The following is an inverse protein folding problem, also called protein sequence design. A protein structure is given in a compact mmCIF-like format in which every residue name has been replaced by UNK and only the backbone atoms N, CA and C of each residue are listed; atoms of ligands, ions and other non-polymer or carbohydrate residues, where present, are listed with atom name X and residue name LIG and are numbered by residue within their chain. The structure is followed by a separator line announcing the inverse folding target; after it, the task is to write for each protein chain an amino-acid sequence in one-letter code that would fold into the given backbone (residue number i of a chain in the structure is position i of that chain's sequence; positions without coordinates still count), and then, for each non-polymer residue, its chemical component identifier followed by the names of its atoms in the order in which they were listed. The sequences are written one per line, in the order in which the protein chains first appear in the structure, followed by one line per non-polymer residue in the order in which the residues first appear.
data_IF_958112957879
#
_entry.id   IF_958112957879
#
_cell.length_a   1.000
_cell.length_b   1.000
_cell.length_c   1.000
_cell.angle_alpha   90.00
_cell.angle_beta   90.00
_cell.angle_gamma   90.00
#
_symmetry.space_group_name_H-M   'P 1'
#
loop_
_entity.id
_entity.type
_entity.pdbx_description
1 polymer ?
#
# COMPACT_ATOMS: atom_id res chain seq x y z
N UNK A 1 13.08 0.10 -33.32
CA UNK A 1 12.08 -0.29 -32.21
C UNK A 1 12.00 1.16 -31.01
N UNK A 2 11.41 1.82 -31.06
CA UNK A 2 11.07 3.25 -30.32
C UNK A 2 10.23 2.56 -29.62
N UNK A 3 9.09 2.08 -29.28
CA UNK A 3 8.17 2.04 -28.48
C UNK A 3 7.67 1.10 -27.78
N UNK A 4 8.51 0.22 -27.93
CA UNK A 4 8.95 -1.32 -27.02
C UNK A 4 8.59 -0.88 -25.37
N UNK A 5 9.54 0.18 -24.95
CA UNK A 5 9.45 0.82 -23.48
C UNK A 5 7.83 1.18 -23.16
N UNK A 6 7.16 1.67 -23.90
CA UNK A 6 5.79 2.30 -23.72
C UNK A 6 5.23 1.31 -24.03
N UNK A 7 4.74 0.22 -24.79
CA UNK A 7 4.20 -0.80 -24.35
C UNK A 7 4.56 -1.81 -23.20
N UNK A 8 5.48 -1.80 -23.07
CA UNK A 8 5.77 -2.72 -21.75
C UNK A 8 5.52 -2.45 -20.39
N UNK A 9 5.49 -0.46 -20.43
CA UNK A 9 4.91 -0.24 -18.75
C UNK A 9 3.43 0.01 -18.84
N UNK A 10 2.36 -0.43 -20.26
CA UNK A 10 1.09 -0.23 -19.91
C UNK A 10 0.73 -1.93 -19.74
N UNK A 11 2.05 -2.90 -19.90
CA UNK A 11 1.34 -4.27 -20.12
C UNK A 11 1.43 -4.15 -18.23
N UNK A 12 2.18 -3.53 -17.77
CA UNK A 12 2.82 -3.88 -16.35
C UNK A 12 1.54 -3.58 -15.29
N UNK A 13 0.20 -2.82 -15.93
CA UNK A 13 -0.68 -2.33 -15.19
C UNK A 13 -1.79 -3.89 -14.93
N UNK A 14 -1.57 -5.05 -15.20
CA UNK A 14 -2.31 -6.29 -15.18
C UNK A 14 -1.64 -6.64 -13.79
N UNK A 15 -0.31 -6.35 -13.81
CA UNK A 15 0.51 -7.44 -12.31
C UNK A 15 -0.63 -7.15 -10.93
N UNK A 16 -1.02 -7.72 -10.41
CA UNK A 16 -1.75 -7.53 -9.18
C UNK A 16 -1.31 -7.38 -7.92
N UNK A 17 -1.80 -6.09 -7.08
CA UNK A 17 -0.95 -5.13 -6.17
C UNK A 17 -0.66 -5.99 -4.99
N UNK A 18 -1.08 -7.10 -4.87
CA UNK A 18 -0.13 -7.94 -3.66
C UNK A 18 0.85 -8.46 -3.36
N UNK A 19 1.39 -8.75 -5.14
CA UNK A 19 3.34 -9.05 -5.02
C UNK A 19 3.68 -7.60 -5.37
N UNK A 20 3.22 -6.33 -4.96
CA UNK A 20 3.65 -5.24 -5.73
C UNK A 20 4.82 -4.25 -4.12
N UNK A 21 6.03 -4.54 -3.93
CA UNK A 21 6.61 -3.94 -3.10
C UNK A 21 6.92 -2.52 -2.90
N UNK A 22 5.92 -1.92 -2.01
CA UNK A 22 5.88 -0.41 -2.24
C UNK A 22 7.37 0.63 -2.32
N UNK A 23 8.48 -0.09 -1.38
CA UNK A 23 9.36 0.59 -1.52
C UNK A 23 10.09 0.24 -2.68
N UNK A 24 10.18 -0.75 -3.38
CA UNK A 24 10.38 -0.94 -4.59
C UNK A 24 9.76 0.03 -5.80
N UNK A 25 8.21 0.02 -5.74
CA UNK A 25 7.90 1.06 -6.65
C UNK A 25 7.90 2.37 -6.98
N UNK A 26 7.91 2.95 -5.02
CA UNK A 26 8.57 4.30 -4.74
C UNK A 26 9.82 4.77 -5.29
N UNK A 27 10.97 3.71 -5.01
CA UNK A 27 12.47 4.05 -5.74
C UNK A 27 12.19 3.89 -7.65
N UNK A 28 11.14 3.31 -7.83
CA UNK A 28 11.11 3.50 -9.69
C UNK A 28 10.46 4.84 -9.84
N UNK A 29 9.59 5.53 -9.37
CA UNK A 29 8.19 6.37 -9.04
C UNK A 29 9.63 7.58 -9.15
N UNK A 30 10.66 7.46 -7.88
CA UNK A 30 11.66 8.28 -7.49
C UNK A 30 12.53 7.93 -8.70
N UNK A 31 13.14 7.59 -9.55
CA UNK A 31 14.16 7.37 -10.31
C UNK A 31 13.27 7.59 -11.69
N UNK A 32 12.36 7.68 -11.94
CA UNK A 32 11.85 7.84 -13.23
C UNK A 32 11.36 9.41 -13.11
N UNK A 33 10.86 10.43 -12.30
CA UNK A 33 11.03 12.00 -11.82
C UNK A 33 12.16 12.06 -11.75
N UNK A 34 13.51 12.01 -11.41
CA UNK A 34 14.60 12.42 -11.35
C UNK A 34 15.43 12.75 -12.30
N UNK A 35 15.24 10.94 -13.41
CA UNK A 35 15.80 11.31 -14.44
C UNK A 35 14.79 11.93 -15.36
N UNK A 36 13.95 12.06 -15.61
CA UNK A 36 12.97 13.10 -16.52
C UNK A 36 13.34 14.61 -16.39
N UNK A 37 13.71 15.00 -14.83
CA UNK A 37 13.94 16.10 -14.84
C UNK A 37 15.94 16.23 -15.51
N UNK A 38 16.67 15.42 -15.28
CA UNK A 38 17.58 15.64 -15.98
C UNK A 38 17.63 15.39 -17.31
N UNK A 39 17.22 14.76 -17.88
CA UNK A 39 17.04 14.93 -19.49
C UNK A 39 16.63 16.49 -20.15
N UNK A 40 16.02 16.91 -19.40
CA UNK A 40 15.33 18.34 -19.69
C UNK A 40 16.72 19.14 -19.63
N UNK A 41 17.27 19.13 -18.70
CA UNK A 41 18.15 20.13 -18.19
C UNK A 41 19.63 19.86 -18.91
N UNK A 42 20.21 18.64 -19.47
CA UNK A 42 21.07 18.56 -20.42
C UNK A 42 20.90 19.10 -21.13
N UNK A 43 21.66 19.90 -21.97
CA UNK A 43 22.14 20.15 -23.66
C UNK A 43 23.14 19.24 -24.29
N UNK A 44 22.74 18.60 -25.65
CA UNK A 44 21.09 18.65 -26.31
C UNK A 44 20.34 17.73 -25.49
N UNK A 45 19.14 18.02 -25.65
CA UNK A 45 17.93 18.12 -24.70
C UNK A 45 17.29 16.72 -25.51
N UNK A 46 17.03 15.61 -24.87
CA UNK A 46 16.89 14.61 -24.69
C UNK A 46 15.77 13.64 -24.80
N UNK A 47 14.58 14.28 -25.83
CA UNK A 47 13.11 14.24 -25.22
C UNK A 47 12.47 12.92 -25.32
N UNK A 48 13.00 12.03 -26.27
CA UNK A 48 12.62 10.42 -25.80
C UNK A 48 13.11 10.00 -24.55
N UNK A 49 14.46 10.07 -23.87
CA UNK A 49 14.70 9.69 -22.68
C UNK A 49 13.70 10.00 -21.69
N UNK A 50 13.83 11.17 -21.51
CA UNK A 50 12.48 12.26 -20.74
C UNK A 50 11.52 11.42 -20.73
N UNK A 51 10.84 11.16 -22.33
CA UNK A 51 9.28 10.91 -22.22
C UNK A 51 8.96 9.12 -21.42
N UNK A 52 10.22 8.27 -21.81
CA UNK A 52 10.84 7.43 -21.34
C UNK A 52 10.49 7.09 -19.74
N UNK A 53 11.11 8.25 -19.23
CA UNK A 53 11.48 7.98 -17.32
C UNK A 53 10.25 8.95 -16.93
N UNK A 54 9.40 9.75 -17.60
CA UNK A 54 8.43 10.41 -17.17
C UNK A 54 6.79 9.25 -17.38
N UNK A 55 7.05 8.31 -18.28
CA UNK A 55 5.49 7.35 -18.41
C UNK A 55 6.57 6.32 -16.88
N UNK A 56 7.49 6.12 -17.16
CA UNK A 56 8.11 4.99 -15.71
C UNK A 56 7.81 5.62 -14.34
N UNK A 57 7.55 7.24 -14.05
CA UNK A 57 7.31 7.54 -13.01
C UNK A 57 5.44 7.31 -12.97
N UNK A 58 5.35 8.00 -13.63
CA UNK A 58 3.09 7.72 -13.51
C UNK A 58 3.10 6.16 -13.62
N UNK A 59 3.49 5.56 -14.24
CA UNK A 59 3.26 3.99 -13.70
C UNK A 59 3.77 3.66 -12.32
N UNK A 60 4.48 4.07 -11.83
CA UNK A 60 5.06 3.82 -10.30
C UNK A 60 4.13 4.78 -9.53
N UNK A 61 3.56 6.11 -9.84
CA UNK A 61 2.62 6.23 -8.83
C UNK A 61 1.02 5.77 -9.03
N UNK A 62 0.87 5.16 -10.27
CA UNK A 62 -0.48 4.35 -10.34
C UNK A 62 -0.20 3.09 -9.30
N UNK A 63 0.56 2.97 -9.43
CA UNK A 63 1.46 1.50 -8.54
C UNK A 63 1.28 1.62 -7.33
N UNK A 64 1.79 2.96 -6.84
CA UNK A 64 1.93 2.99 -5.37
C UNK A 64 0.70 3.48 -5.02
N UNK A 65 -0.37 4.33 -5.45
CA UNK A 65 -2.37 4.65 -5.28
C UNK A 65 -2.73 3.45 -5.41
N UNK A 66 -2.38 2.35 -5.75
CA UNK A 66 -3.10 1.20 -5.86
C UNK A 66 -2.52 0.32 -4.62
N UNK A 67 -0.97 0.40 -3.95
CA UNK A 67 -0.79 -0.50 -3.41
C UNK A 67 -0.99 0.09 -1.63
N UNK A 68 -1.05 1.43 -1.80
CA UNK A 68 -1.58 2.44 -0.36
C UNK A 68 -3.07 2.25 -0.15
N UNK A 69 -4.29 2.60 -1.01
CA UNK A 69 -5.47 2.12 -1.27
C UNK A 69 -5.49 0.54 -0.51
N UNK A 70 -5.03 -0.43 -1.19
CA UNK A 70 -5.00 -1.72 -0.55
C UNK A 70 -4.73 -1.88 0.83
N UNK A 71 -3.60 -1.54 1.19
CA UNK A 71 -3.38 -1.46 2.36
C UNK A 71 -4.13 -0.75 4.11
N UNK A 72 -4.88 0.18 2.98
CA UNK A 72 -5.35 1.22 3.91
C UNK A 72 -6.91 0.64 4.19
N UNK A 73 -7.36 -0.29 3.19
CA UNK A 73 -8.93 -1.29 3.41
C UNK A 73 -8.39 -2.37 4.06
N UNK A 74 -6.76 -3.30 3.92
CA UNK A 74 -6.38 -4.05 4.61
C UNK A 74 -6.82 -3.58 6.42
N UNK A 75 -5.82 -2.27 6.73
CA UNK A 75 -5.56 -2.28 7.80
C UNK A 75 -6.94 -1.69 8.68
N UNK A 76 -7.92 -1.39 8.35
CA UNK A 76 -9.29 -1.23 8.39
C UNK A 76 -9.97 -2.56 8.64
N UNK A 77 -10.13 -3.46 7.72
CA UNK A 77 -10.56 -4.62 8.21
C UNK A 77 -10.00 -5.44 9.54
N UNK A 78 -8.55 -5.24 9.49
CA UNK A 78 -7.27 -5.86 10.48
C UNK A 78 -7.80 -5.23 12.10
N UNK A 79 -8.09 -3.41 12.14
CA UNK A 79 -8.15 -3.31 13.19
C UNK A 79 -9.26 -3.47 14.05
N UNK A 80 -10.61 -3.79 12.78
CA UNK A 80 -11.86 -3.75 12.94
C UNK A 80 -11.63 -4.85 14.31
N UNK A 81 -11.41 -6.33 13.18
CA UNK A 81 -11.15 -7.43 13.76
C UNK A 81 -10.68 -7.49 15.10
N UNK A 82 -9.17 -6.59 15.49
CA UNK A 82 -8.69 -6.78 16.83
C UNK A 82 -9.31 -6.26 17.69
N UNK A 83 -10.42 -5.31 17.41
CA UNK A 83 -11.42 -4.35 18.00
C UNK A 83 -12.84 -5.31 18.65
N UNK A 84 -13.22 -5.79 17.82
CA UNK A 84 -14.46 -6.96 17.54
C UNK A 84 -13.76 -8.01 18.82
N UNK A 85 -12.46 -8.37 18.39
CA UNK A 85 -11.89 -9.75 19.91
C UNK A 85 -11.45 -8.83 21.04
N UNK A 86 -11.65 -7.43 21.23
CA UNK A 86 -11.16 -7.13 22.59
C UNK A 86 -12.32 -7.07 23.10
N UNK A 87 -13.40 -6.36 22.43
CA UNK A 87 -14.70 -6.52 22.58
C UNK A 87 -14.94 -7.62 23.28
N UNK A 88 -14.79 -8.48 22.57
CA UNK A 88 -15.62 -9.72 23.01
C UNK A 88 -14.82 -10.70 24.09
N UNK A 89 -13.24 -10.64 24.40
CA UNK A 89 -12.79 -11.13 25.47
C UNK A 89 -13.07 -10.18 26.78
N UNK A 90 -13.09 -8.83 26.44
CA UNK A 90 -13.51 -7.70 27.82
C UNK A 90 -15.20 -8.57 28.28
N UNK A 91 -15.99 -8.57 27.36
CA UNK A 91 -17.23 -9.04 27.97
C UNK A 91 -17.28 -10.06 28.76
N UNK A 92 -16.48 -11.13 28.57
CA UNK A 92 -16.32 -12.64 28.94
C UNK A 92 -15.79 -12.78 30.06
N UNK A 93 -14.63 -11.64 30.78
CA UNK A 93 -13.76 -11.69 31.61
C UNK A 93 -14.47 -10.65 32.70
N UNK A 94 -15.65 -9.60 32.20
CA UNK A 94 -16.95 -9.29 33.07
C UNK A 94 -18.09 -10.02 33.35
N UNK A 95 -18.13 -10.92 32.68
CA UNK A 95 -19.06 -11.83 33.07
C UNK A 95 -18.54 -13.28 34.10
N UNK A 96 -17.54 -13.88 34.04
CA UNK A 96 -17.00 -14.54 34.38
C UNK A 96 -16.40 -13.78 36.09
N UNK A 97 -16.05 -12.38 35.94
CA UNK A 97 -15.80 -11.99 37.43
C UNK A 97 -16.93 -11.70 38.09
N UNK A 98 -18.34 -11.50 37.72
CA UNK A 98 -19.52 -10.76 37.74
C UNK A 98 -20.08 -12.42 38.94
N UNK A 99 -19.75 -13.31 37.67
CA UNK A 99 -20.51 -14.95 38.47
C UNK A 99 -19.73 -15.30 39.56
N UNK A 100 -18.06 -15.05 39.57
CA UNK A 100 -17.40 -15.27 40.87
C UNK A 100 -17.85 -14.44 41.68
N UNK A 101 -18.28 -13.39 41.86
CA UNK A 101 -18.47 -12.23 43.18
C UNK A 101 -19.74 -12.24 43.53
N UNK A 102 -20.82 -13.18 42.75
CA UNK A 102 -22.31 -13.63 43.24
C UNK A 102 -22.42 -14.86 43.97
N UNK A 103 -20.93 -15.70 43.43
CA UNK A 103 -20.73 -17.12 44.25
C UNK A 103 -20.40 -16.74 45.11
N UNK A 104 -19.70 -16.01 45.81
CA UNK A 104 -18.54 -15.38 46.90
C UNK A 104 -19.75 -14.79 47.71
N UNK A 105 -20.38 -14.15 47.33
CA UNK A 105 -21.45 -13.20 48.47
C UNK A 105 -22.22 -13.95 48.93
N UNK A 106 -23.05 -15.67 48.08
CA UNK A 106 -23.90 -16.44 48.35
C UNK A 106 -23.26 -16.90 49.02
N UNK A 107 -21.69 -16.83 49.57
CA UNK A 107 -21.40 -18.19 50.67
C UNK A 107 -20.52 -17.46 52.29
N UNK A 108 -21.35 -15.80 51.74
CA UNK A 108 -20.52 -15.33 53.49
C UNK A 108 -22.34 -15.59 54.12
#
# INVERSE_FOLDING_TARGET
MKWALVIAGISDFQRPAEKLSLTQNGALMATGAIWTRWCLIIKPKNYLLAAVNFFLGCVGVVQVTRIFNYRRTLDGSSKAAVKDLEHEIVDEAKAVAHEAAVVVKKST
#
